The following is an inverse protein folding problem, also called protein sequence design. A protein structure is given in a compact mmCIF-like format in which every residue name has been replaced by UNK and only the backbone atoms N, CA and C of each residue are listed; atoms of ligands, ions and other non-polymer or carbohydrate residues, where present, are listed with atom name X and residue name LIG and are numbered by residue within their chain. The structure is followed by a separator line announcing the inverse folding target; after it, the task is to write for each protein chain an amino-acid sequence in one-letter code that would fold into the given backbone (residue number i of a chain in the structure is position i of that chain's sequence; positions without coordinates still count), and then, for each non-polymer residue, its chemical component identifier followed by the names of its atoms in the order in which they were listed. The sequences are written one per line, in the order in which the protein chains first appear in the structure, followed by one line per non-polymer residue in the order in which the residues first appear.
data_IF_798447144951
#
_entry.id   IF_798447144951
#
_cell.length_a   1.000
_cell.length_b   1.000
_cell.length_c   1.000
_cell.angle_alpha   90.00
_cell.angle_beta   90.00
_cell.angle_gamma   90.00
#
_symmetry.space_group_name_H-M   'P 1'
#
loop_
_entity.id
_entity.type
_entity.pdbx_description
1 polymer ?
#
# COMPACT_ATOMS: atom_id res chain seq x y z
N UNK A 1 -22.70 15.79 -1.89
CA UNK A 1 -22.69 14.60 -2.54
C UNK A 1 -23.55 14.68 -3.43
N UNK A 2 -22.98 14.38 -4.85
CA UNK A 2 -23.38 14.18 -5.75
C UNK A 2 -23.10 12.59 -6.32
N UNK A 3 -23.94 12.41 -8.11
CA UNK A 3 -23.17 11.04 -8.86
C UNK A 3 -22.14 11.67 -8.89
N UNK A 4 -21.36 10.37 -9.04
CA UNK A 4 -19.64 10.40 -9.01
C UNK A 4 -18.77 10.71 -8.14
N UNK A 5 -19.21 11.72 -7.03
CA UNK A 5 -18.54 11.85 -6.03
C UNK A 5 -17.48 10.75 -5.41
N UNK A 6 -16.24 10.92 -5.02
CA UNK A 6 -15.10 9.65 -4.31
C UNK A 6 -14.99 10.16 -3.10
N UNK A 7 -15.26 9.37 -2.30
CA UNK A 7 -14.86 9.60 -0.78
C UNK A 7 -13.74 8.17 -0.42
N UNK A 8 -12.32 9.12 0.06
CA UNK A 8 -12.00 7.83 0.75
C UNK A 8 -12.00 7.94 2.33
N UNK A 9 -11.21 6.53 2.46
CA UNK A 9 -11.60 6.11 4.08
C UNK A 9 -10.62 6.54 4.69
N UNK A 10 -9.28 6.88 4.41
CA UNK A 10 -7.90 7.23 5.43
C UNK A 10 -7.17 6.33 4.71
N UNK A 11 -6.20 6.58 5.39
CA UNK A 11 -4.65 5.47 5.48
C UNK A 11 -5.81 3.77 6.35
N UNK A 12 -5.62 2.64 5.85
CA UNK A 12 -6.32 1.75 6.57
C UNK A 12 -4.87 1.33 7.26
N UNK A 13 -4.71 1.51 8.87
CA UNK A 13 -3.99 0.40 9.31
C UNK A 13 -4.54 -0.38 10.80
N UNK A 14 -3.94 -1.16 10.64
CA UNK A 14 -4.53 -2.49 11.83
C UNK A 14 -3.16 -2.16 13.19
N UNK A 15 -3.49 -2.94 14.24
CA UNK A 15 -2.92 -2.99 15.45
C UNK A 15 -1.77 -3.45 14.78
N UNK A 16 -1.32 -3.95 14.18
CA UNK A 16 0.24 -4.78 14.34
C UNK A 16 1.18 -4.45 13.06
N UNK A 17 2.04 -3.90 13.43
CA UNK A 17 3.24 -3.40 12.39
C UNK A 17 3.21 -3.89 11.15
N UNK A 18 2.93 -5.02 11.03
CA UNK A 18 2.75 -5.55 9.46
C UNK A 18 1.44 -5.39 8.69
N UNK A 19 0.82 -4.76 9.66
CA UNK A 19 -0.52 -4.20 9.20
C UNK A 19 -0.86 -2.49 8.79
N UNK A 20 0.41 -1.74 8.87
CA UNK A 20 0.37 -0.12 8.71
C UNK A 20 0.15 0.02 6.96
N UNK A 21 -0.70 1.18 7.27
CA UNK A 21 -1.07 1.12 5.79
C UNK A 21 -0.39 2.34 5.27
N UNK A 22 0.83 2.84 5.81
CA UNK A 22 1.66 3.55 4.74
C UNK A 22 3.14 3.53 5.34
N UNK A 23 4.42 3.53 4.32
CA UNK A 23 5.55 3.90 4.31
C UNK A 23 5.71 5.04 5.73
N UNK A 24 5.42 5.74 5.57
CA UNK A 24 5.78 6.72 6.85
C UNK A 24 5.43 5.89 8.18
N UNK A 25 4.14 4.60 8.49
CA UNK A 25 4.27 4.46 9.82
C UNK A 25 5.41 2.85 9.60
N UNK A 26 5.32 2.41 8.62
CA UNK A 26 5.78 1.00 8.59
C UNK A 26 7.50 1.36 8.81
N UNK A 27 8.23 2.53 8.21
CA UNK A 27 9.19 3.23 8.75
C UNK A 27 9.66 3.43 9.90
N UNK A 28 8.70 3.94 10.38
CA UNK A 28 8.44 4.78 11.81
C UNK A 28 9.18 6.41 11.09
N UNK A 29 8.72 7.20 10.46
CA UNK A 29 9.50 8.35 9.73
C UNK A 29 10.80 8.16 9.12
N UNK A 30 11.13 7.02 8.83
CA UNK A 30 12.40 6.77 7.75
C UNK A 30 13.28 6.19 9.27
N UNK A 31 13.19 5.99 10.36
CA UNK A 31 14.28 5.43 11.24
C UNK A 31 14.32 4.13 11.50
N UNK A 32 13.39 3.59 10.84
CA UNK A 32 13.21 1.68 10.76
C UNK A 32 13.27 1.24 9.52
N UNK A 33 14.23 1.17 8.09
CA UNK A 33 13.99 0.54 7.12
C UNK A 33 13.04 -0.83 6.88
N UNK A 34 12.49 -0.66 5.89
CA UNK A 34 11.25 -2.33 5.69
C UNK A 34 12.58 -3.18 4.62
N UNK A 35 12.49 -4.33 5.09
CA UNK A 35 13.36 -5.37 4.11
C UNK A 35 12.72 -5.78 3.22
N UNK A 36 12.75 -6.00 1.64
CA UNK A 36 12.07 -6.20 1.11
C UNK A 36 12.55 -7.66 0.58
N UNK A 37 11.52 -8.29 0.17
CA UNK A 37 11.87 -9.66 -0.78
C UNK A 37 13.39 -10.25 -1.25
N UNK A 38 13.72 -9.59 -2.03
CA UNK A 38 14.97 -9.36 -2.45
C UNK A 38 16.26 -8.80 -1.56
N UNK A 39 15.80 -8.62 -0.46
CA UNK A 39 16.95 -8.07 0.61
C UNK A 39 17.22 -6.60 0.81
N UNK A 40 16.58 -6.09 -0.57
CA UNK A 40 16.91 -4.40 -0.39
C UNK A 40 16.10 -3.60 0.71
N UNK A 41 16.64 -2.62 1.26
CA UNK A 41 15.63 -1.94 2.38
C UNK A 41 14.76 -0.69 1.25
N UNK A 42 14.01 -0.29 2.17
CA UNK A 42 13.17 0.99 1.82
C UNK A 42 12.53 1.30 2.89
N UNK A 43 13.01 2.63 3.21
CA UNK A 43 12.01 3.88 4.17
C UNK A 43 10.85 4.30 3.71
N UNK A 44 11.34 4.84 2.27
CA UNK A 44 10.21 5.76 1.39
C UNK A 44 10.49 4.70 -0.12
N UNK A 45 9.56 4.92 -0.98
CA UNK A 45 8.87 4.77 -2.65
C UNK A 45 10.36 5.51 -3.20
N UNK A 46 11.10 4.43 -3.73
CA UNK A 46 12.05 5.55 -4.60
C UNK A 46 11.77 5.07 -5.82
N UNK A 47 12.59 6.09 -6.76
CA UNK A 47 11.76 6.13 -8.44
C UNK A 47 12.51 4.48 -8.86
N UNK A 48 11.62 4.55 -9.53
CA UNK A 48 11.03 3.11 -10.44
C UNK A 48 10.77 2.37 -9.91
N UNK A 49 10.16 2.19 -8.32
CA UNK A 49 9.61 1.17 -7.62
C UNK A 49 7.95 1.51 -7.59
N UNK A 50 6.88 -0.15 -7.65
CA UNK A 50 5.90 0.02 -7.93
C UNK A 50 5.13 -0.77 -7.02
N UNK A 51 4.62 0.64 -6.60
CA UNK A 51 2.98 0.16 -5.56
C UNK A 51 2.00 -0.44 -6.11
N UNK A 52 1.53 -1.56 -5.58
CA UNK A 52 0.66 -2.41 -5.81
C UNK A 52 -0.67 -2.44 -4.56
N UNK A 53 -1.84 -2.30 -5.32
CA UNK A 53 -3.04 -2.31 -4.18
C UNK A 53 -3.83 -3.32 -4.63
N UNK A 54 -3.86 -4.37 -3.68
CA UNK A 54 -4.85 -5.66 -3.84
C UNK A 54 -5.92 -5.40 -2.58
N UNK A 55 -7.31 -5.74 -2.85
CA UNK A 55 -8.11 -6.41 -1.73
C UNK A 55 -9.54 -7.32 -2.45
N UNK A 56 -9.96 -8.05 -1.21
CA UNK A 56 -10.68 -9.00 -1.34
C UNK A 56 -11.66 -9.22 -0.39
N UNK A 57 -12.77 -9.98 -0.22
CA UNK A 57 -13.41 -10.98 0.61
C UNK A 57 -13.78 -12.06 -0.08
N UNK A 58 -13.74 -12.93 0.74
CA UNK A 58 -13.65 -14.58 0.21
C UNK A 58 -14.53 -15.69 1.48
N UNK A 59 -15.21 -16.28 1.23
CA UNK A 59 -15.69 -17.44 2.00
C UNK A 59 -15.44 -19.20 1.53
N UNK A 60 -15.55 -19.68 2.05
CA UNK A 60 -15.62 -21.66 1.69
C UNK A 60 -15.82 -21.68 -0.05
N UNK A 61 -16.44 -21.22 -0.48
CA UNK A 61 -16.60 -21.20 -2.12
C UNK A 61 -16.47 -20.29 -2.91
N UNK A 62 -15.87 -18.96 -2.55
CA UNK A 62 -16.38 -18.07 -3.60
C UNK A 62 -15.13 -16.94 -3.03
N UNK A 63 -14.61 -16.30 -3.70
CA UNK A 63 -14.00 -15.39 -3.66
C UNK A 63 -14.10 -13.98 -4.61
N UNK A 64 -14.06 -12.05 -4.30
CA UNK A 64 -14.90 -11.64 -5.07
C UNK A 64 -13.77 -10.31 -4.69
N UNK A 65 -12.93 -10.21 -5.43
CA UNK A 65 -11.65 -8.99 -5.57
C UNK A 65 -11.90 -7.90 -6.02
N UNK A 66 -11.12 -6.64 -5.68
CA UNK A 66 -11.37 -5.33 -6.54
C UNK A 66 -10.53 -5.13 -7.80
N UNK A 67 -9.90 -6.32 -7.99
CA UNK A 67 -9.02 -6.35 -9.22
C UNK A 67 -7.34 -5.68 -8.55
N UNK A 68 -6.62 -4.53 -9.08
CA UNK A 68 -5.45 -4.20 -9.16
C UNK A 68 -5.59 -2.84 -9.61
N UNK A 69 -4.71 -1.83 -8.07
CA UNK A 69 -4.67 -0.42 -8.43
C UNK A 69 -3.07 -0.40 -8.34
N UNK A 70 -2.72 0.03 -9.36
CA UNK A 70 -0.99 -0.18 -9.05
C UNK A 70 -0.37 1.07 -9.99
N UNK A 71 0.67 1.69 -9.37
CA UNK A 71 1.41 2.74 -10.01
C UNK A 71 2.85 2.62 -9.82
N UNK A 72 3.58 3.67 -10.73
CA UNK A 72 5.12 3.32 -10.75
C UNK A 72 5.53 4.51 -10.51
N UNK A 73 6.30 4.65 -9.70
CA UNK A 73 6.94 6.15 -9.77
C UNK A 73 8.00 6.81 -10.42
N UNK A 74 8.04 7.51 -11.26
CA UNK A 74 9.34 7.94 -12.13
C UNK A 74 10.35 8.94 -11.66
N UNK A 75 11.42 9.17 -11.73
CA UNK A 75 11.93 10.06 -11.43
C UNK A 75 11.59 11.69 -12.06
N UNK A 76 12.16 12.47 -10.74
CA UNK A 76 11.50 13.64 -11.41
C UNK A 76 12.39 14.42 -12.62
N UNK A 77 11.76 15.60 -13.29
CA UNK A 77 11.99 16.30 -14.19
C UNK A 77 13.24 16.64 -13.45
#
# INVERSE_FOLDING_TARGET
VNSGDMMGSGTISGSTPDSYGSMLELSWGGKNPVTLNDGTERRFINDNDTVVLKGFCENESVRLGFGVCSSKLLPSR
#
